data_IF_811137069783
#
_entry.id   IF_811137069783
#
_cell.length_a   1.000
_cell.length_b   1.000
_cell.length_c   1.000
_cell.angle_alpha   90.00
_cell.angle_beta   90.00
_cell.angle_gamma   90.00
#
_symmetry.space_group_name_H-M   'P 1'
#
loop_
_entity.id
_entity.type
_entity.pdbx_description
1 polymer ?
#
# COMPACT_ATOMS: atom_id res chain seq x y z
N UNK A 1 10.44 -17.70 13.24
CA UNK A 1 9.79 -16.93 12.13
C UNK A 1 9.56 -15.55 11.94
N UNK A 2 9.97 -14.71 11.28
CA UNK A 2 9.32 -13.16 11.00
C UNK A 2 8.20 -12.89 9.86
N UNK A 3 7.49 -12.25 10.63
CA UNK A 3 5.54 -12.05 9.24
C UNK A 3 6.01 -10.62 9.18
N UNK A 4 5.87 -10.37 8.31
CA UNK A 4 5.03 -8.78 7.78
C UNK A 4 3.65 -8.33 7.30
N UNK A 5 3.06 -7.18 7.63
CA UNK A 5 1.82 -6.88 7.30
C UNK A 5 2.65 -6.08 6.37
N UNK A 6 1.36 -6.41 4.90
CA UNK A 6 1.79 -5.31 3.90
C UNK A 6 0.21 -4.68 3.39
N UNK A 7 0.07 -3.73 3.97
CA UNK A 7 -1.35 -2.68 3.58
C UNK A 7 -0.99 -1.77 2.91
N UNK A 8 -1.93 -1.64 1.49
CA UNK A 8 -1.31 -0.54 0.46
C UNK A 8 -2.63 -0.31 -0.37
N UNK A 9 -2.95 1.50 -0.25
CA UNK A 9 -4.58 1.76 -1.05
C UNK A 9 -5.35 1.71 -0.50
N UNK A 10 -5.33 1.79 0.88
CA UNK A 10 -6.17 1.93 1.89
C UNK A 10 -6.44 3.53 2.74
N UNK A 11 -7.41 3.75 3.27
CA UNK A 11 -8.14 4.93 4.06
C UNK A 11 -6.54 5.26 4.85
N UNK A 12 -5.95 6.78 4.29
CA UNK A 12 -5.17 7.10 5.07
C UNK A 12 -5.19 7.60 6.81
N UNK A 13 -6.36 7.58 7.16
CA UNK A 13 -6.74 7.31 8.50
C UNK A 13 -6.68 6.09 8.92
N UNK A 14 -6.27 5.03 8.45
CA UNK A 14 -5.93 3.84 8.89
C UNK A 14 -4.61 3.40 9.06
N UNK A 15 -3.49 3.61 8.66
CA UNK A 15 -2.57 3.65 8.69
C UNK A 15 -2.06 3.55 10.57
N UNK A 16 -2.10 4.25 11.00
CA UNK A 16 -1.59 4.61 12.35
C UNK A 16 -2.53 3.30 13.46
N UNK A 17 -3.92 3.15 13.25
CA UNK A 17 -4.49 2.41 14.28
C UNK A 17 -3.87 0.62 13.42
N UNK A 18 -3.68 1.03 12.34
CA UNK A 18 -3.10 -0.55 12.06
C UNK A 18 -1.89 -0.94 12.33
N UNK A 19 -0.94 -0.27 12.31
CA UNK A 19 0.71 -0.24 12.44
C UNK A 19 0.70 -0.44 14.09
N UNK A 20 -0.13 -0.16 15.18
CA UNK A 20 -0.37 -0.47 16.28
C UNK A 20 -1.21 -1.83 16.54
N UNK A 21 -1.90 -1.81 15.78
CA UNK A 21 -2.37 -3.35 15.99
C UNK A 21 -1.71 -4.55 15.76
N UNK A 22 -0.75 -4.20 14.61
CA UNK A 22 0.34 -5.08 13.70
C UNK A 22 1.07 -5.23 15.00
N UNK A 23 1.76 -4.24 15.49
CA UNK A 23 2.75 -5.01 17.09
C UNK A 23 1.96 -5.59 17.88
N UNK A 24 0.76 -5.01 18.41
CA UNK A 24 0.30 -5.89 19.11
C UNK A 24 -0.07 -7.31 18.87
N UNK A 25 -0.70 -7.84 17.62
CA UNK A 25 -0.10 -9.22 17.37
C UNK A 25 1.04 -9.37 17.48
N UNK A 26 2.40 -8.94 17.78
CA UNK A 26 3.67 -9.67 17.78
C UNK A 26 4.13 -9.95 15.72
N UNK A 27 3.42 -9.07 14.83
CA UNK A 27 4.18 -9.07 13.80
C UNK A 27 5.48 -8.06 14.25
N UNK A 28 6.75 -8.61 12.80
CA UNK A 28 8.07 -8.01 13.30
C UNK A 28 8.07 -6.89 12.04
N UNK A 29 7.31 -6.74 11.36
CA UNK A 29 7.48 -5.39 10.65
C UNK A 29 5.57 -4.80 9.88
N UNK A 30 5.59 -3.70 9.47
CA UNK A 30 4.80 -3.33 8.70
C UNK A 30 5.89 -2.47 7.51
N UNK A 31 4.79 -3.25 6.27
CA UNK A 31 5.90 -2.88 4.88
C UNK A 31 4.65 -1.37 4.29
N UNK A 32 5.67 -0.70 3.78
CA UNK A 32 5.06 0.31 3.07
C UNK A 32 5.59 0.40 2.25
N UNK A 33 4.99 -0.04 0.80
CA UNK A 33 5.23 -0.29 -0.51
C UNK A 33 4.91 1.55 -0.95
N UNK A 34 5.51 1.07 -2.53
CA UNK A 34 5.82 2.35 -3.25
C UNK A 34 5.19 2.59 -4.62
N UNK A 35 4.45 3.54 -4.98
CA UNK A 35 4.08 3.22 -6.73
C UNK A 35 4.49 4.69 -6.70
N UNK A 36 5.68 5.00 -7.72
CA UNK A 36 5.86 6.34 -8.48
C UNK A 36 4.46 6.50 -8.98
N UNK A 37 4.15 6.36 -9.82
CA UNK A 37 2.62 6.94 -10.86
C UNK A 37 1.86 5.68 -11.35
N UNK A 38 0.73 6.06 -11.34
CA UNK A 38 -0.50 5.39 -12.66
C UNK A 38 -0.47 5.77 -13.94
N UNK A 39 -0.14 5.19 -14.67
CA UNK A 39 0.17 5.54 -16.65
C UNK A 39 -1.59 5.86 -16.48
N UNK A 40 -1.67 7.34 -16.75
CA UNK A 40 -3.33 7.41 -17.97
C UNK A 40 -3.60 6.54 -18.95
N UNK A 41 -2.33 5.97 -19.63
CA UNK A 41 -2.63 5.34 -21.06
C UNK A 41 -1.41 4.49 -20.75
N UNK A 42 -1.67 3.00 -21.10
CA UNK A 42 -0.53 1.86 -21.27
C UNK A 42 -1.18 0.86 -22.50
N UNK A 43 -0.14 0.48 -23.11
CA UNK A 43 -0.01 -0.70 -24.11
C UNK A 43 0.15 -1.86 -23.68
N UNK A 44 -0.03 -2.08 -22.41
CA UNK A 44 0.16 -3.18 -21.61
C UNK A 44 -0.82 -3.85 -20.72
N UNK A 45 -1.68 -4.94 -20.30
CA UNK A 45 -2.10 -5.58 -19.95
C UNK A 45 -2.03 -5.73 -18.45
N UNK A 46 -2.53 -5.44 -17.56
CA UNK A 46 -2.91 -6.11 -16.70
C UNK A 46 -2.92 -7.35 -15.89
N UNK A 47 -1.50 -8.03 -15.53
CA UNK A 47 -1.73 -9.81 -15.81
C UNK A 47 -2.74 -10.19 -14.67
N UNK A 48 -3.03 -9.48 -13.75
CA UNK A 48 -3.69 -9.69 -12.18
C UNK A 48 -5.53 -9.36 -12.36
N UNK A 49 -6.09 -8.75 -13.10
CA UNK A 49 -7.11 -8.45 -13.82
C UNK A 49 -8.00 -9.14 -15.05
N UNK A 50 -9.09 -9.90 -15.13
CA UNK A 50 -9.47 -10.48 -16.13
C UNK A 50 -9.45 -10.07 -17.85
N UNK A 51 -9.39 -8.37 -18.04
CA UNK A 51 -9.80 -7.52 -18.61
C UNK A 51 -8.78 -6.72 -18.97
N UNK A 52 -7.86 -7.60 -17.88
CA UNK A 52 -6.30 -6.28 -18.11
C UNK A 52 -6.10 -5.03 -18.24
N UNK A 53 -7.53 -4.32 -17.19
CA UNK A 53 -7.15 -3.20 -17.10
C UNK A 53 -7.01 -2.71 -15.50
N UNK A 54 -6.86 -1.34 -15.00
CA UNK A 54 -5.82 -1.23 -13.93
C UNK A 54 -6.41 -0.09 -13.24
N UNK A 55 -7.92 -0.09 -13.42
CA UNK A 55 -8.83 1.19 -13.13
C UNK A 55 -9.55 0.99 -11.65
N UNK A 56 -8.92 -0.36 -10.66
CA UNK A 56 -8.82 -0.36 -9.09
C UNK A 56 -7.95 0.70 -8.95
N UNK A 57 -6.81 1.14 -9.70
CA UNK A 57 -5.64 1.95 -8.54
C UNK A 57 -5.96 3.60 -9.27
N UNK A 58 -6.88 4.18 -9.80
CA UNK A 58 -7.37 5.38 -10.03
C UNK A 58 -8.00 5.18 -8.65
N UNK A 59 -7.72 7.27 -8.27
CA UNK A 59 -7.93 7.91 -7.35
C UNK A 59 -7.67 7.30 -6.31
N UNK A 60 -6.47 5.96 -5.43
CA UNK A 60 -6.15 5.54 -4.77
C UNK A 60 -4.99 6.31 -4.23
N UNK A 61 -4.90 6.26 -2.84
CA UNK A 61 -4.67 6.88 -2.00
C UNK A 61 -2.86 6.62 -2.12
N UNK A 62 -1.78 6.85 -2.79
CA UNK A 62 -0.46 6.12 -2.36
C UNK A 62 -0.30 7.46 -1.89
N UNK A 63 0.13 7.25 -0.47
CA UNK A 63 1.29 8.05 0.25
C UNK A 63 2.78 8.13 0.37
N UNK A 64 3.98 9.53 -0.17
CA UNK A 64 4.76 9.04 -0.07
C UNK A 64 5.38 8.62 1.18
N UNK A 65 5.93 7.47 0.76
CA UNK A 65 6.88 6.51 1.55
C UNK A 65 7.90 6.53 2.73
N UNK A 66 8.52 7.92 2.39
CA UNK A 66 9.31 8.47 3.66
C UNK A 66 8.47 9.48 4.68
N UNK A 67 7.61 9.93 4.15
CA UNK A 67 6.70 10.78 4.86
C UNK A 67 5.68 9.75 5.92
N UNK A 68 5.28 8.99 5.10
CA UNK A 68 4.55 7.69 5.65
C UNK A 68 5.64 6.77 7.04
N UNK A 69 6.59 7.06 6.79
CA UNK A 69 7.88 6.03 7.87
C UNK A 69 7.67 7.35 8.68
N UNK A 70 8.13 8.30 8.56
CA UNK A 70 8.65 9.32 9.15
C UNK A 70 7.70 9.58 10.29
N UNK A 71 5.89 8.99 10.19
CA UNK A 71 4.76 9.36 10.34
C UNK A 71 4.32 8.72 11.76
N UNK A 72 4.59 7.22 11.45
CA UNK A 72 4.78 5.43 12.30
C UNK A 72 5.67 5.85 13.16
N UNK A 73 6.75 6.26 12.90
CA UNK A 73 8.18 6.00 14.18
C UNK A 73 9.39 5.40 13.51
#
# INVERSE_FOLDING_TARGET
>A
MRFSFAESMCDPDQYIPLALAVERCGYTSFTIPDSICYPETSDSKYPYTPDGHREFLDGRPFIDPFVLIATLG
#
